data_IF_572948921702
#
_entry.id   IF_572948921702
#
_cell.length_a   1.000
_cell.length_b   1.000
_cell.length_c   1.000
_cell.angle_alpha   90.00
_cell.angle_beta   90.00
_cell.angle_gamma   90.00
#
_symmetry.space_group_name_H-M   'P 1'
#
loop_
_entity.id
_entity.type
_entity.pdbx_description
1 polymer ?
#
# COMPACT_ATOMS: atom_id res chain seq x y z
N UNK A 1 24.05 -1.31 -2.74
CA UNK A 1 22.73 -0.82 -3.21
C UNK A 1 21.47 -1.72 -3.02
N UNK A 2 21.60 -2.34 -1.56
CA UNK A 2 20.71 -3.50 -1.45
C UNK A 2 19.21 -2.45 -1.18
N UNK A 3 18.33 -2.90 -1.76
CA UNK A 3 16.83 -2.00 -1.50
C UNK A 3 15.76 -2.40 -2.18
N UNK A 4 15.71 -2.33 -3.70
CA UNK A 4 14.19 -2.89 -4.39
C UNK A 4 14.41 -4.39 -4.79
N UNK A 5 14.12 -5.28 -3.60
CA UNK A 5 13.98 -6.97 -4.25
C UNK A 5 12.20 -7.08 -4.16
N UNK A 6 11.83 -6.05 -4.00
CA UNK A 6 9.76 -6.70 -3.93
C UNK A 6 9.29 -5.90 -4.88
N UNK A 7 9.90 -5.17 -6.07
CA UNK A 7 8.95 -5.03 -7.10
C UNK A 7 9.29 -5.89 -8.29
N UNK A 8 8.23 -6.97 -8.14
CA UNK A 8 8.22 -8.01 -8.92
C UNK A 8 9.27 -8.69 -10.16
N UNK A 9 10.87 -8.42 -9.78
CA UNK A 9 11.83 -8.96 -9.97
C UNK A 9 12.45 -10.27 -9.51
N UNK A 10 12.02 -11.70 -9.67
CA UNK A 10 12.84 -13.13 -9.45
C UNK A 10 12.84 -13.10 -7.54
N UNK A 11 11.87 -12.99 -7.22
CA UNK A 11 12.08 -13.92 -5.74
C UNK A 11 11.17 -15.01 -5.80
N UNK A 12 12.29 -16.34 -5.34
CA UNK A 12 12.04 -17.59 -5.27
C UNK A 12 10.65 -17.60 -4.29
N UNK A 13 9.23 -17.98 -4.33
CA UNK A 13 8.75 -18.47 -3.55
C UNK A 13 9.05 -19.55 -2.27
N UNK A 14 9.61 -20.07 -2.33
CA UNK A 14 10.15 -21.29 -1.00
C UNK A 14 11.09 -20.63 -0.25
N UNK A 15 11.72 -19.38 0.35
CA UNK A 15 12.72 -18.49 1.41
C UNK A 15 11.36 -17.80 1.93
N UNK A 16 11.43 -17.75 2.86
CA UNK A 16 10.75 -16.51 4.05
C UNK A 16 11.77 -15.49 4.24
N UNK A 17 11.90 -14.72 3.36
CA UNK A 17 12.91 -13.61 3.20
C UNK A 17 12.10 -12.36 3.60
N UNK A 18 11.97 -12.23 4.95
CA UNK A 18 11.99 -10.77 5.43
C UNK A 18 12.69 -10.16 4.56
N UNK A 19 11.74 -9.22 3.34
CA UNK A 19 11.84 -7.85 2.63
C UNK A 19 11.90 -6.72 3.75
N UNK A 20 12.97 -5.76 4.72
CA UNK A 20 12.24 -5.15 5.26
C UNK A 20 12.39 -3.57 4.17
N UNK A 21 11.52 -2.79 4.35
CA UNK A 21 11.09 -1.61 3.96
C UNK A 21 11.27 -1.81 2.37
N UNK A 22 9.71 -0.92 1.84
CA UNK A 22 9.63 0.19 1.01
C UNK A 22 10.12 0.66 0.59
N UNK A 23 10.43 1.50 1.81
CA UNK A 23 11.83 2.56 2.47
C UNK A 23 13.16 2.31 1.22
N UNK A 24 13.30 3.33 0.78
CA UNK A 24 14.36 3.64 0.27
C UNK A 24 14.95 2.61 -1.30
N UNK A 25 13.66 2.45 -1.48
CA UNK A 25 12.87 2.04 -2.88
C UNK A 25 13.39 3.54 -4.00
N UNK A 26 13.84 3.12 -5.08
CA UNK A 26 14.28 3.81 -6.03
C UNK A 26 12.57 4.13 -7.28
N UNK A 27 11.82 5.02 -6.18
CA UNK A 27 10.35 4.42 -7.37
C UNK A 27 10.39 5.68 -8.72
N UNK A 28 11.49 6.58 -8.96
CA UNK A 28 11.93 7.24 -9.75
C UNK A 28 12.22 6.39 -11.10
N UNK A 29 11.44 6.92 -11.90
CA UNK A 29 11.34 6.38 -13.00
C UNK A 29 10.44 4.74 -13.44
N UNK A 30 9.23 4.48 -12.41
CA UNK A 30 8.52 3.82 -12.47
C UNK A 30 7.05 4.40 -12.75
N UNK A 31 6.98 5.65 -13.31
CA UNK A 31 6.17 6.18 -13.79
C UNK A 31 4.81 6.04 -15.12
N UNK A 32 5.10 4.60 -15.40
CA UNK A 32 4.60 3.72 -16.30
C UNK A 32 3.83 2.46 -15.65
N UNK A 33 3.95 2.10 -14.59
CA UNK A 33 3.76 0.94 -13.68
C UNK A 33 2.15 1.25 -13.30
N UNK A 34 1.24 0.40 -13.85
CA UNK A 34 -0.16 0.08 -13.73
C UNK A 34 -0.51 -0.55 -12.06
N UNK A 35 0.72 -1.97 -11.98
CA UNK A 35 0.37 -2.42 -11.06
C UNK A 35 1.30 -2.79 -10.05
N UNK A 36 1.42 -2.63 -8.49
CA UNK A 36 2.16 -3.05 -7.90
C UNK A 36 1.64 -4.32 -6.58
N UNK A 37 2.04 -5.13 -6.72
CA UNK A 37 1.84 -6.33 -5.90
C UNK A 37 2.94 -6.90 -5.05
N UNK A 38 2.74 -7.01 -4.42
CA UNK A 38 3.61 -8.10 -2.90
C UNK A 38 3.20 -8.74 -1.95
N UNK A 39 3.50 -9.86 -1.65
CA UNK A 39 3.31 -10.88 -0.66
C UNK A 39 4.40 -11.37 -0.39
N UNK A 40 5.23 -11.02 0.47
CA UNK A 40 6.88 -11.43 1.11
C UNK A 40 7.13 -11.08 2.13
N UNK A 41 6.32 -10.99 3.37
CA UNK A 41 6.19 -10.62 4.63
C UNK A 41 7.35 -9.33 4.69
N UNK A 42 6.48 -8.36 3.93
CA UNK A 42 7.24 -6.87 3.71
C UNK A 42 7.07 -6.62 5.32
N UNK A 43 7.86 -5.92 5.99
CA UNK A 43 7.99 -5.14 7.08
C UNK A 43 8.63 -3.61 7.08
N UNK A 44 8.17 -2.64 7.64
CA UNK A 44 8.13 -1.42 7.43
C UNK A 44 7.27 -0.42 7.09
N UNK A 45 7.17 0.68 6.68
CA UNK A 45 6.05 1.93 6.23
C UNK A 45 5.73 1.82 4.67
N UNK A 46 4.57 2.48 4.58
CA UNK A 46 4.40 2.67 3.16
C UNK A 46 5.08 3.92 2.77
N UNK A 47 5.99 4.04 1.74
CA UNK A 47 6.60 5.19 1.64
C UNK A 47 5.74 6.02 0.71
N UNK A 48 5.46 7.24 0.81
CA UNK A 48 4.98 8.43 0.32
C UNK A 48 4.92 8.74 -1.04
N UNK A 49 6.06 8.40 -1.53
CA UNK A 49 7.10 8.29 -3.13
C UNK A 49 5.90 7.54 -4.01
N UNK A 50 4.99 6.10 -3.33
CA UNK A 50 4.18 5.48 -3.97
C UNK A 50 2.82 6.47 -4.69
N UNK A 51 2.71 7.30 -4.22
CA UNK A 51 1.71 8.57 -4.64
C UNK A 51 2.45 9.32 -5.98
N UNK A 52 3.48 8.93 -6.51
CA UNK A 52 4.26 9.67 -7.36
C UNK A 52 4.13 8.36 -9.04
N UNK A 53 3.36 7.78 -8.45
CA UNK A 53 3.47 6.79 -9.85
C UNK A 53 1.95 6.71 -10.12
N UNK A 54 1.69 7.99 -10.93
CA UNK A 54 0.25 8.55 -11.45
C UNK A 54 -0.75 7.36 -12.37
N UNK A 55 0.21 6.44 -13.06
CA UNK A 55 -0.75 5.54 -14.15
C UNK A 55 -1.36 4.72 -12.94
N UNK A 56 -0.50 4.14 -11.86
CA UNK A 56 -0.90 3.18 -10.72
C UNK A 56 -2.77 3.24 -10.75
N UNK A 57 -3.18 1.37 -11.14
CA UNK A 57 -4.14 1.64 -11.21
C UNK A 57 -4.38 0.50 -9.63
N UNK A 58 -3.67 -0.51 -9.44
CA UNK A 58 -3.90 -1.68 -8.61
C UNK A 58 -2.42 -1.20 -7.51
N UNK A 59 -2.87 -1.46 -6.39
CA UNK A 59 -2.05 -1.28 -5.50
C UNK A 59 -2.53 -2.93 -4.34
N UNK A 60 -1.75 -4.05 -3.98
CA UNK A 60 -1.83 -5.38 -3.84
C UNK A 60 -0.76 -5.45 -2.64
N UNK A 61 -0.55 -5.17 -1.30
CA UNK A 61 -0.02 -5.01 -0.18
C UNK A 61 -0.69 -6.22 0.86
N UNK A 62 -1.81 -6.59 0.48
CA UNK A 62 -2.68 -7.87 1.28
C UNK A 62 -1.30 -8.71 2.27
N UNK A 63 -1.50 -9.15 3.23
CA UNK A 63 -0.89 -10.31 3.59
C UNK A 63 0.85 -10.34 4.12
N UNK A 64 0.99 -8.53 4.30
CA UNK A 64 2.66 -8.27 4.59
C UNK A 64 2.40 -7.84 6.42
N UNK A 65 3.67 -7.59 6.92
CA UNK A 65 3.89 -7.29 8.25
C UNK A 65 4.01 -5.46 8.19
N UNK A 66 3.28 -5.07 7.13
CA UNK A 66 3.74 -3.50 6.99
C UNK A 66 2.90 -2.84 8.06
N UNK A 67 3.50 -1.44 9.01
CA UNK A 67 3.54 -0.85 10.04
C UNK A 67 3.28 0.43 9.75
N UNK A 68 2.98 1.21 10.37
CA UNK A 68 2.90 3.13 10.44
C UNK A 68 1.19 3.13 9.86
N UNK A 69 1.64 4.42 9.12
CA UNK A 69 0.40 5.03 8.57
C UNK A 69 0.53 5.02 6.98
N UNK A 70 -0.53 4.83 6.46
CA UNK A 70 -0.76 4.87 5.19
C UNK A 70 -0.94 6.14 4.34
N UNK A 71 -0.17 6.35 3.76
CA UNK A 71 0.56 7.64 3.38
C UNK A 71 -0.61 8.48 2.54
N UNK A 72 -1.38 9.80 2.79
CA UNK A 72 -2.39 9.97 2.23
C UNK A 72 -2.17 10.89 0.72
N UNK A 73 -0.62 10.72 0.33
CA UNK A 73 -0.45 10.59 -0.98
C UNK A 73 -0.66 9.70 -2.32
N UNK A 74 -1.27 8.86 -1.69
CA UNK A 74 -2.13 8.16 -2.45
C UNK A 74 -3.40 8.26 -2.86
N UNK A 75 -4.07 9.34 -2.55
CA UNK A 75 -4.89 9.86 -2.66
C UNK A 75 -4.95 11.21 -4.25
N UNK A 76 -3.82 11.21 -4.37
CA UNK A 76 -3.61 12.13 -5.68
C UNK A 76 -3.67 10.90 -7.28
N UNK A 77 -3.70 9.23 -6.70
CA UNK A 77 -3.57 8.63 -7.55
C UNK A 77 -5.16 8.56 -8.88
N UNK A 78 -5.42 9.55 -9.32
CA UNK A 78 -6.86 9.88 -10.38
C UNK A 78 -7.11 8.50 -10.88
N UNK A 79 -6.25 7.75 -11.39
CA UNK A 79 -6.52 6.29 -11.88
C UNK A 79 -6.78 5.38 -10.73
N UNK A 80 -6.60 4.94 -10.02
CA UNK A 80 -6.49 4.05 -9.22
C UNK A 80 -7.63 3.73 -9.07
N UNK A 81 -7.84 2.04 -9.01
CA UNK A 81 -9.41 1.42 -9.25
C UNK A 81 -8.94 0.49 -8.45
N UNK A 82 -7.93 -0.32 -7.69
CA UNK A 82 -8.06 -1.04 -6.48
C UNK A 82 -7.00 -1.33 -5.64
N UNK A 83 -7.22 -1.04 -4.72
CA UNK A 83 -6.72 -0.82 -3.20
C UNK A 83 -6.89 -1.74 -2.32
N UNK A 84 -6.00 -2.99 -2.32
CA UNK A 84 -6.07 -4.24 -1.13
C UNK A 84 -4.76 -3.58 0.08
N UNK A 85 -5.20 -3.29 0.63
CA UNK A 85 -4.42 -3.15 2.45
C UNK A 85 -4.49 -4.56 3.24
N UNK A 86 -4.01 -4.68 4.34
CA UNK A 86 -3.83 -5.32 5.43
C UNK A 86 -3.40 -6.76 5.57
N UNK A 87 -4.18 -7.26 6.66
CA UNK A 87 -3.64 -8.82 7.37
C UNK A 87 -2.11 -8.69 7.71
N UNK A 88 -0.93 -8.64 9.03
CA UNK A 88 -0.33 -8.98 9.04
C UNK A 88 0.60 -7.81 9.74
N UNK A 89 0.19 -7.03 9.89
CA UNK A 89 1.05 -5.98 10.73
C UNK A 89 0.00 -4.74 11.57
N UNK A 90 1.03 -3.55 11.85
CA UNK A 90 -0.26 -2.88 12.65
C UNK A 90 0.02 -1.67 11.99
N UNK A 91 -0.21 -1.63 10.58
CA UNK A 91 -0.23 -0.34 9.49
C UNK A 91 -2.34 -0.19 10.26
N UNK A 92 -2.23 1.60 9.81
CA UNK A 92 -2.98 2.04 10.16
C UNK A 92 -3.51 3.17 9.38
N UNK A 93 -5.03 3.70 8.87
CA UNK A 93 -4.65 4.78 8.08
C UNK A 93 -4.78 6.12 8.82
N UNK A 94 -4.34 7.15 8.31
CA UNK A 94 -3.79 7.98 8.08
C UNK A 94 -4.76 9.43 8.16
N UNK A 95 -5.23 10.52 8.92
CA UNK A 95 -6.33 11.37 8.79
C UNK A 95 -7.55 10.75 8.43
N UNK A 96 -8.05 9.26 9.51
CA UNK A 96 -9.37 9.49 9.35
C UNK A 96 -9.53 8.93 8.03
N UNK A 97 -8.26 8.72 7.07
CA UNK A 97 -8.62 8.48 5.70
C UNK A 97 -9.69 9.14 4.35
N UNK A 98 -9.92 10.78 4.86
CA UNK A 98 -10.63 12.01 4.36
C UNK A 98 -9.39 11.88 2.40
N UNK A 99 -8.40 11.41 2.45
CA UNK A 99 -7.62 11.15 1.48
C UNK A 99 -8.64 9.75 -0.44
N UNK A 100 -9.12 8.57 0.30
CA UNK A 100 -9.98 8.00 0.23
C UNK A 100 -10.86 8.59 -0.96
N UNK A 101 -11.99 9.94 -0.15
CA UNK A 101 -12.54 10.39 -1.11
C UNK A 101 -11.98 11.02 -2.62
N UNK A 102 -11.10 11.26 -2.54
CA UNK A 102 -10.33 11.59 -3.66
C UNK A 102 -10.38 10.78 -4.78
N UNK A 103 -9.97 9.44 -4.57
CA UNK A 103 -10.29 8.32 -4.99
C UNK A 103 -11.14 7.74 -6.05
N UNK A 104 -11.70 8.79 -6.94
CA UNK A 104 -13.26 8.68 -7.75
C UNK A 104 -13.24 7.34 -8.68
N UNK A 105 -12.00 6.89 -8.64
CA UNK A 105 -12.10 5.77 -10.33
C UNK A 105 -12.05 4.55 -9.03
N UNK A 106 -12.08 4.77 -8.34
CA UNK A 106 -11.73 3.23 -7.10
C UNK A 106 -13.43 2.47 -7.04
N UNK A 107 -12.62 1.02 -7.67
CA UNK A 107 -14.12 0.03 -7.57
C UNK A 107 -13.85 -0.83 -7.07
N UNK A 108 -12.74 -1.29 -6.31
CA UNK A 108 -12.24 -2.23 -5.31
C UNK A 108 -11.75 -1.85 -3.68
N UNK A 109 -12.34 -1.83 -2.77
CA UNK A 109 -11.02 -1.35 -1.53
C UNK A 109 -11.34 -2.65 -0.62
N UNK A 110 -10.38 -2.79 -0.11
CA UNK A 110 -10.40 -4.23 1.10
C UNK A 110 -8.91 -3.48 2.10
N UNK A 111 -9.87 -2.65 3.09
CA UNK A 111 -9.01 -2.61 4.51
C UNK A 111 -9.14 -3.81 5.45
N UNK A 112 -9.15 -4.48 4.69
CA UNK A 112 -9.85 -5.87 6.37
C UNK A 112 -8.33 -6.06 7.23
N UNK A 113 -9.09 -6.20 8.20
CA UNK A 113 -8.13 -6.40 9.06
C UNK A 113 -6.77 -5.31 9.41
N UNK A 114 -7.62 -3.88 9.43
CA UNK A 114 -5.98 -2.88 9.80
C UNK A 114 -6.65 -2.66 11.31
N UNK A 115 -5.19 -1.68 12.01
CA UNK A 115 -4.82 -2.32 13.23
C UNK A 115 -5.95 -1.28 14.24
N UNK A 116 -6.71 -0.08 13.01
CA UNK A 116 -7.64 1.06 13.76
C UNK A 116 -8.56 0.73 13.27
N UNK A 117 -9.31 0.04 12.12
CA UNK A 117 -10.42 0.17 12.05
C UNK A 117 -11.74 -0.67 12.48
N UNK A 118 -11.17 -1.08 14.00
CA UNK A 118 -12.13 -1.84 14.65
C UNK A 118 -12.40 -1.02 16.16
N UNK A 119 -12.00 0.33 16.09
CA UNK A 119 -11.83 1.34 17.17
C UNK A 119 -12.18 3.05 16.70
N UNK A 120 -12.46 3.16 15.76
CA UNK A 120 -12.76 4.33 14.98
C UNK A 120 -14.20 5.06 14.87
N UNK A 121 -14.61 5.93 15.82
CA UNK A 121 -16.04 6.00 15.38
C UNK A 121 -16.44 6.34 13.80
N UNK A 122 -15.35 6.85 13.16
CA UNK A 122 -15.41 7.90 11.69
C UNK A 122 -15.17 6.48 11.15
N UNK A 123 -15.28 5.39 11.17
CA UNK A 123 -15.48 4.19 10.02
C UNK A 123 -16.96 3.81 9.40
N UNK A 124 -17.78 4.40 10.50
CA UNK A 124 -19.50 4.13 10.33
C UNK A 124 -19.92 5.35 8.79
N UNK A 125 -19.11 6.43 8.55
CA UNK A 125 -19.23 6.91 7.58
C UNK A 125 -18.83 7.42 6.41
N UNK A 126 -17.85 6.09 6.23
CA UNK A 126 -16.87 5.96 4.72
C UNK A 126 -17.90 4.60 4.17
N UNK A 127 -18.50 3.82 4.07
CA UNK A 127 -19.48 2.82 4.03
C UNK A 127 -21.13 3.09 3.77
#
# INVERSE_FOLDING_TARGET
MIGCVAIGIGVRPSQRVVVRGLEGCSWRGLAGVLFVRVRNSLEGSIPYQLGNLSKLQNLDLKGNSLEGNVPSQLGKLSNFQKLYLGYGGTLKLHDEAFWLSNLTSLTHLDLSLMANLNNSHSLLQII
#
